data_IF_112509945736
#
_entry.id   IF_112509945736
#
_cell.length_a   1.000
_cell.length_b   1.000
_cell.length_c   1.000
_cell.angle_alpha   90.00
_cell.angle_beta   90.00
_cell.angle_gamma   90.00
#
_symmetry.space_group_name_H-M   'P 1'
#
loop_
_entity.id
_entity.type
_entity.pdbx_description
1 polymer ?
#
# COMPACT_ATOMS: atom_id res chain seq x y z
N UNK A 1 -3.00 -6.86 11.92
CA UNK A 1 -1.86 -5.34 12.04
C UNK A 1 -0.66 -5.72 13.04
N UNK A 2 0.67 -5.06 12.74
CA UNK A 2 1.75 -4.80 13.70
C UNK A 2 1.44 -3.65 15.00
N UNK A 3 1.72 -4.61 16.10
CA UNK A 3 1.34 -4.44 17.28
C UNK A 3 2.25 -3.70 17.55
N UNK A 4 2.27 -2.69 18.73
CA UNK A 4 2.36 -0.95 19.03
C UNK A 4 3.93 -0.96 19.43
N UNK A 5 4.35 -2.37 20.13
CA UNK A 5 5.53 -2.79 20.35
C UNK A 5 6.43 -3.01 19.16
N UNK A 6 6.25 -3.53 18.09
CA UNK A 6 6.87 -4.26 16.83
C UNK A 6 7.36 -2.95 16.50
N UNK A 7 6.06 -1.60 15.89
CA UNK A 7 5.91 -0.77 15.27
C UNK A 7 6.97 0.46 15.95
N UNK A 8 6.97 0.58 17.35
CA UNK A 8 8.34 1.49 18.24
C UNK A 8 9.80 0.67 17.82
N UNK A 9 9.78 -0.58 18.11
CA UNK A 9 11.08 -0.85 17.68
C UNK A 9 11.68 -0.84 15.95
N UNK A 10 11.00 -1.00 15.15
CA UNK A 10 11.25 -0.42 13.96
C UNK A 10 11.72 1.17 14.01
N UNK A 11 10.71 1.68 14.64
CA UNK A 11 11.13 3.66 14.10
C UNK A 11 12.46 3.48 15.21
N UNK A 12 12.78 2.98 16.36
CA UNK A 12 13.97 3.10 17.21
C UNK A 12 15.05 2.67 16.07
N UNK A 13 14.83 1.38 15.50
CA UNK A 13 16.42 0.71 14.41
C UNK A 13 16.53 1.88 13.18
N UNK A 14 15.32 2.23 13.01
CA UNK A 14 15.08 3.58 11.81
C UNK A 14 15.61 4.85 12.18
N UNK A 15 16.06 5.09 13.53
CA UNK A 15 16.49 6.42 13.81
C UNK A 15 18.08 6.09 14.42
N UNK A 16 18.23 4.75 14.60
CA UNK A 16 19.52 4.74 15.13
C UNK A 16 20.37 4.75 13.39
N UNK A 17 19.53 4.12 12.52
CA UNK A 17 20.44 4.46 11.03
C UNK A 17 20.42 5.60 10.73
N UNK A 18 19.63 6.38 11.25
CA UNK A 18 20.06 8.29 11.20
C UNK A 18 18.31 8.24 9.88
N UNK A 19 17.81 7.24 9.97
CA UNK A 19 16.68 7.01 8.92
C UNK A 19 16.85 7.00 7.35
N UNK A 20 17.65 7.15 7.20
CA UNK A 20 18.77 6.37 5.94
C UNK A 20 18.64 4.68 5.97
N UNK A 21 17.85 4.76 4.45
CA UNK A 21 17.82 2.88 4.13
C UNK A 21 18.20 2.66 3.07
N UNK A 22 18.52 1.52 2.27
CA UNK A 22 18.50 1.73 1.20
C UNK A 22 17.28 1.21 0.31
N UNK A 23 16.17 0.19 0.89
CA UNK A 23 15.59 -0.40 0.46
C UNK A 23 13.92 -0.76 1.17
N UNK A 24 12.93 -0.36 1.30
CA UNK A 24 12.00 -0.70 2.44
C UNK A 24 10.99 -1.74 1.21
N UNK A 25 10.70 -3.08 2.18
CA UNK A 25 9.34 -3.83 1.64
C UNK A 25 8.71 -4.54 2.40
N UNK A 26 7.56 -3.44 1.75
CA UNK A 26 6.57 -4.26 2.50
C UNK A 26 5.11 -4.85 1.94
N UNK A 27 4.30 -5.52 3.11
CA UNK A 27 3.24 -6.19 1.99
C UNK A 27 2.26 -5.38 1.58
N UNK A 28 1.64 -4.18 1.95
CA UNK A 28 0.63 -2.64 1.90
C UNK A 28 1.77 -1.45 1.28
N UNK A 29 0.56 -0.66 1.24
CA UNK A 29 1.34 0.28 0.81
C UNK A 29 1.26 1.49 1.81
N UNK A 30 1.98 2.62 1.92
CA UNK A 30 1.74 4.16 2.62
C UNK A 30 0.44 4.47 1.86
N UNK A 31 -0.93 5.02 3.18
CA UNK A 31 -1.94 5.50 2.43
C UNK A 31 -1.98 6.47 1.37
N UNK A 32 -0.84 7.29 0.89
CA UNK A 32 -0.68 7.83 0.03
C UNK A 32 -0.86 7.52 -1.89
N UNK A 33 -0.23 6.19 -1.21
CA UNK A 33 0.09 5.43 -2.73
C UNK A 33 -0.95 4.10 -2.84
N UNK A 34 -1.96 4.33 -2.11
CA UNK A 34 -3.24 3.06 -2.21
C UNK A 34 -3.70 3.48 -3.61
N UNK A 35 -3.85 2.03 -4.50
CA UNK A 35 -4.25 2.05 -5.55
C UNK A 35 -6.24 2.23 -5.94
N UNK A 36 -6.44 3.64 -5.30
CA UNK A 36 -7.89 3.11 -5.53
C UNK A 36 -8.84 2.76 -6.24
N UNK A 37 -8.54 2.35 -7.76
CA UNK A 37 -8.83 1.72 -8.51
C UNK A 37 -9.27 0.74 -8.87
N UNK A 38 -8.03 -0.28 -7.73
CA UNK A 38 -8.20 -1.36 -7.39
C UNK A 38 -9.79 -2.02 -6.23
N UNK A 39 -9.85 -1.14 -5.77
CA UNK A 39 -11.62 -0.82 -4.47
C UNK A 39 -12.38 -0.29 -5.35
N UNK A 40 -13.00 -0.73 -6.84
CA UNK A 40 -14.61 -1.08 -7.14
C UNK A 40 -14.66 -2.20 -7.26
N UNK A 41 -15.65 -2.73 -5.82
CA UNK A 41 -16.26 -3.66 -6.06
C UNK A 41 -17.12 -4.26 -6.90
N UNK A 42 -16.97 -4.99 -6.94
CA UNK A 42 -17.91 -5.99 -8.46
C UNK A 42 -19.61 -5.06 -8.47
N UNK A 43 -19.95 -4.36 -7.82
CA UNK A 43 -21.40 -3.59 -8.07
C UNK A 43 -21.77 -3.12 -9.20
N UNK A 44 -21.28 -3.36 -10.36
CA UNK A 44 -21.92 -3.32 -11.32
C UNK A 44 -21.66 -4.72 -12.83
N UNK A 45 -21.86 -5.62 -12.35
CA UNK A 45 -22.50 -6.83 -13.09
C UNK A 45 -23.79 -6.52 -13.43
N UNK A 46 -24.09 -5.14 -14.63
CA UNK A 46 -25.46 -5.11 -14.72
C UNK A 46 -26.38 -6.10 -15.23
N UNK A 47 -26.04 -7.34 -15.42
CA UNK A 47 -26.26 -8.45 -15.73
C UNK A 47 -27.38 -9.36 -14.77
N UNK A 48 -27.40 -8.89 -13.39
CA UNK A 48 -27.83 -9.33 -12.42
C UNK A 48 -29.34 -8.43 -12.55
N UNK A 49 -30.47 -8.95 -13.21
CA UNK A 49 -31.51 -8.39 -12.45
C UNK A 49 -32.34 -8.67 -11.36
N UNK A 50 -31.57 -7.66 -10.19
CA UNK A 50 -32.05 -7.84 -9.07
C UNK A 50 -33.43 -5.64 -9.00
N UNK A 51 -34.53 -6.74 -8.41
CA UNK A 51 -35.85 -5.24 -8.19
C UNK A 51 -35.35 -3.97 -7.49
N UNK A 52 -35.93 -2.73 -7.78
CA UNK A 52 -35.45 -1.35 -7.61
C UNK A 52 -35.96 -1.55 -6.11
N UNK A 53 -34.60 -1.88 -4.94
CA UNK A 53 -34.70 -1.51 -3.55
C UNK A 53 -34.91 -0.26 -3.65
N UNK A 54 -36.20 0.43 -3.17
CA UNK A 54 -35.96 1.80 -2.56
C UNK A 54 -34.61 2.32 -2.20
N UNK A 55 -34.10 3.49 -3.14
CA UNK A 55 -33.38 4.17 -2.22
C UNK A 55 -33.44 4.99 -1.21
N UNK A 56 -32.41 4.19 0.13
CA UNK A 56 -32.22 5.20 1.57
C UNK A 56 -31.46 5.58 0.98
N UNK A 57 -31.17 7.07 1.55
CA UNK A 57 -30.21 7.72 1.86
C UNK A 57 -29.03 7.77 1.73
N UNK A 58 -27.96 8.22 0.55
CA UNK A 58 -26.82 8.07 0.59
C UNK A 58 -26.20 7.96 1.26
N UNK A 59 -25.81 6.70 1.81
CA UNK A 59 -24.66 6.16 2.81
C UNK A 59 -23.41 5.86 2.18
N UNK A 60 -22.52 7.24 2.07
CA UNK A 60 -21.31 7.05 1.71
C UNK A 60 -20.90 5.45 2.37
N UNK A 61 -20.75 4.68 1.34
CA UNK A 61 -19.87 3.57 1.74
C UNK A 61 -18.49 3.51 2.33
N UNK A 62 -18.45 3.78 3.78
CA UNK A 62 -17.52 3.88 4.57
C UNK A 62 -16.87 2.39 4.36
N UNK A 63 -16.34 1.47 3.60
CA UNK A 63 -15.82 0.69 3.93
C UNK A 63 -15.16 0.20 5.50
N UNK A 64 -15.76 -0.42 6.22
CA UNK A 64 -15.05 -0.46 7.94
C UNK A 64 -13.43 -1.12 7.48
N UNK A 65 -12.80 -0.53 7.11
CA UNK A 65 -11.35 -1.16 6.68
C UNK A 65 -10.29 -0.14 7.81
N UNK A 66 -9.92 -1.18 8.72
CA UNK A 66 -8.58 -0.16 9.88
C UNK A 66 -7.63 -0.29 8.72
N UNK A 67 -7.27 1.20 8.24
CA UNK A 67 -6.30 1.54 7.76
C UNK A 67 -4.98 2.17 8.71
N UNK A 68 -5.19 1.75 9.59
CA UNK A 68 -4.01 1.91 10.99
C UNK A 68 -2.53 1.82 10.31
N UNK A 69 -2.44 0.38 9.39
CA UNK A 69 -0.88 0.47 9.23
C UNK A 69 -0.42 1.21 8.08
N UNK A 70 -1.39 1.29 6.95
CA UNK A 70 -1.33 2.16 5.98
C UNK A 70 -1.04 3.83 6.46
N UNK A 71 -1.78 4.04 7.41
CA UNK A 71 -1.51 5.37 7.61
C UNK A 71 -0.18 5.34 8.58
N UNK A 72 0.29 4.84 9.45
CA UNK A 72 1.79 4.44 9.79
C UNK A 72 2.61 4.41 8.94
N UNK A 73 2.67 3.53 7.92
CA UNK A 73 4.05 3.45 6.87
C UNK A 73 3.86 4.97 6.70
N UNK A 74 2.95 5.28 6.18
CA UNK A 74 2.81 7.09 5.47
C UNK A 74 3.90 7.86 6.29
N UNK A 75 3.52 7.99 7.74
CA UNK A 75 4.37 8.59 8.93
C UNK A 75 6.20 8.24 8.08
N UNK A 76 5.74 6.54 8.41
CA UNK A 76 7.45 6.07 8.20
C UNK A 76 8.09 6.73 6.55
N UNK A 77 7.04 6.70 5.63
CA UNK A 77 7.77 7.27 4.50
C UNK A 77 8.18 8.73 4.61
N UNK A 78 7.48 9.81 5.18
CA UNK A 78 8.15 11.25 5.09
C UNK A 78 9.50 11.01 5.85
N UNK A 79 9.62 10.64 6.98
CA UNK A 79 10.58 10.66 7.84
C UNK A 79 11.77 9.80 7.34
N UNK A 80 11.88 8.96 6.46
CA UNK A 80 12.81 8.04 5.82
C UNK A 80 13.21 8.51 4.73
N UNK A 81 14.71 8.64 4.60
CA UNK A 81 15.12 8.64 2.73
C UNK A 81 15.56 7.10 2.21
N UNK A 82 15.20 6.70 1.29
CA UNK A 82 15.26 5.57 0.47
C UNK A 82 15.49 5.91 -0.83
N UNK A 83 15.80 5.08 -0.98
CA UNK A 83 16.17 4.39 -2.73
C UNK A 83 14.64 4.23 -3.11
N UNK A 84 14.57 2.67 -2.80
CA UNK A 84 13.03 1.99 -3.27
C UNK A 84 12.61 1.35 -2.63
N UNK A 85 11.02 1.56 -2.60
CA UNK A 85 9.80 0.83 -2.01
C UNK A 85 9.16 0.04 -2.99
N UNK A 86 9.12 -1.30 -2.31
CA UNK A 86 8.10 -2.05 -2.84
C UNK A 86 7.05 -2.84 -2.15
N UNK A 87 6.17 -2.29 -2.58
CA UNK A 87 4.76 -3.06 -1.81
C UNK A 87 4.11 -4.25 -2.51
N UNK A 88 3.15 -5.23 -2.11
CA UNK A 88 2.39 -5.64 -2.72
C UNK A 88 1.18 -5.98 -2.42
N UNK A 89 0.39 -6.86 -1.99
CA UNK A 89 -1.54 -6.82 -1.36
C UNK A 89 -2.49 -6.64 -2.89
N UNK A 90 -1.94 -5.36 -3.59
CA UNK A 90 -2.44 -5.42 -4.58
C UNK A 90 -2.62 -6.12 -5.83
N UNK A 91 -1.41 -7.39 -6.23
CA UNK A 91 -1.83 -8.19 -7.25
C UNK A 91 -1.81 -7.56 -8.71
N UNK A 92 -0.84 -5.85 -8.85
CA UNK A 92 -0.46 -5.32 -9.93
C UNK A 92 0.47 -4.53 -9.74
N UNK A 93 0.93 -4.94 -10.87
CA UNK A 93 2.53 -4.29 -10.92
C UNK A 93 2.24 -2.66 -11.55
N UNK A 94 3.03 -1.88 -10.72
CA UNK A 94 2.53 -1.00 -10.43
C UNK A 94 3.46 -0.07 -9.57
N UNK A 95 3.77 1.39 -10.27
CA UNK A 95 4.62 2.60 -9.40
C UNK A 95 3.61 3.55 -9.74
N UNK A 96 3.68 4.04 -7.98
CA UNK A 96 2.99 5.31 -7.93
C UNK A 96 4.09 6.30 -7.09
N UNK A 97 4.78 7.21 -7.75
CA UNK A 97 5.19 8.12 -7.39
C UNK A 97 6.64 7.15 -7.14
N UNK A 98 7.26 7.20 -6.00
CA UNK A 98 8.12 6.57 -5.18
C UNK A 98 8.11 5.16 -4.98
N UNK A 99 6.98 4.70 -4.68
CA UNK A 99 6.41 3.35 -4.07
C UNK A 99 5.93 2.53 -5.59
N UNK A 100 6.31 1.62 -5.59
CA UNK A 100 6.38 0.29 -6.45
C UNK A 100 5.63 -0.42 -5.77
N UNK A 101 4.50 -1.30 -6.64
CA UNK A 101 3.92 -2.36 -6.13
C UNK A 101 4.35 -3.71 -7.29
N UNK A 102 4.53 -4.72 -6.69
CA UNK A 102 4.75 -5.86 -7.40
C UNK A 102 3.97 -7.20 -7.69
N UNK A 103 3.66 -7.20 -8.34
CA UNK A 103 3.12 -9.25 -8.73
C UNK A 103 3.40 -10.09 -9.24
N UNK A 104 4.03 -9.51 -10.62
CA UNK A 104 4.63 -10.73 -11.43
C UNK A 104 5.88 -9.98 -11.96
N UNK A 105 6.23 -8.49 -11.74
CA UNK A 105 7.62 -7.89 -12.04
C UNK A 105 8.34 -8.36 -11.65
N UNK A 106 9.81 -8.68 -11.75
CA UNK A 106 11.12 -9.01 -10.94
C UNK A 106 11.71 -7.56 -10.97
N UNK A 107 12.23 -6.89 -10.12
CA UNK A 107 12.60 -5.84 -9.82
C UNK A 107 14.41 -6.36 -8.98
N UNK A 108 15.23 -5.77 -9.34
CA UNK A 108 16.52 -5.88 -8.36
C UNK A 108 16.33 -5.01 -7.25
N UNK A 109 17.09 -5.27 -6.04
CA UNK A 109 16.58 -4.55 -4.82
C UNK A 109 18.11 -3.34 -5.03
N UNK A 110 19.11 -3.70 -5.47
CA UNK A 110 19.92 -3.03 -5.94
C UNK A 110 20.84 -3.32 -6.97
N UNK A 111 21.45 -2.25 -8.26
CA UNK A 111 22.83 -2.73 -9.10
C UNK A 111 21.46 -3.21 -10.33
N UNK A 112 22.20 -2.97 -11.51
CA UNK A 112 21.38 -3.00 -12.69
C UNK A 112 21.19 -4.48 -13.12
N UNK A 113 20.16 -5.01 -13.78
CA UNK A 113 19.74 -6.18 -13.33
C UNK A 113 20.89 -6.44 -14.97
N UNK A 114 21.19 -7.86 -14.63
CA UNK A 114 22.37 -8.70 -15.66
C UNK A 114 22.62 -7.99 -17.28
N UNK A 115 24.31 -7.19 -17.46
CA UNK A 115 24.32 -7.02 -18.34
C UNK A 115 24.05 -8.23 -19.92
N UNK A 116 23.30 -8.07 -20.69
CA UNK A 116 23.29 -8.81 -22.01
C UNK A 116 23.75 -9.64 -22.47
#
# INVERSE_FOLDING_TARGET
MPDEERKKRFEERLAAEHNKIFGILTHTCPIRYLPTEMFLSVRQNAAIKQKPRRAKAKKSFKPDIDRSTEQWLGEIEKKTDYHVWYCGHYHIDKQIDRVTMLHREIRCLHGEAFPQ
#
